data_IF_963003264205
#
_entry.id   IF_963003264205
#
_cell.length_a   1.000
_cell.length_b   1.000
_cell.length_c   1.000
_cell.angle_alpha   90.00
_cell.angle_beta   90.00
_cell.angle_gamma   90.00
#
_symmetry.space_group_name_H-M   'P 1'
#
loop_
_entity.id
_entity.type
_entity.pdbx_description
1 polymer ?
#
# COMPACT_ATOMS: atom_id res chain seq x y z
N UNK A 1 -32.04 -11.76 10.89
CA UNK A 1 -31.91 -13.18 12.29
C UNK A 1 -33.17 -13.60 12.54
N UNK A 2 -33.00 -14.68 12.14
CA UNK A 2 -34.35 -15.32 12.45
C UNK A 2 -35.23 -15.84 13.98
N UNK A 3 -36.49 -15.73 14.43
CA UNK A 3 -36.55 -15.56 15.97
C UNK A 3 -38.11 -16.63 15.86
N UNK A 4 -37.66 -17.45 16.86
CA UNK A 4 -39.19 -18.14 16.98
C UNK A 4 -39.85 -17.69 17.69
N UNK A 5 -41.17 -17.84 17.58
CA UNK A 5 -42.14 -17.10 17.96
C UNK A 5 -43.24 -18.46 18.99
N UNK A 6 -43.15 -17.94 20.21
CA UNK A 6 -43.65 -19.03 21.15
C UNK A 6 -44.95 -18.11 22.13
N UNK A 7 -46.33 -18.31 22.33
CA UNK A 7 -47.27 -18.39 22.06
C UNK A 7 -47.91 -18.30 23.79
N UNK A 8 -48.48 -17.16 24.29
CA UNK A 8 -49.13 -17.74 25.58
C UNK A 8 -49.92 -18.85 25.76
N UNK A 9 -49.61 -19.75 26.72
CA UNK A 9 -50.11 -21.17 27.00
C UNK A 9 -49.47 -22.48 26.10
N UNK A 10 -48.02 -21.80 25.26
CA UNK A 10 -47.81 -22.63 24.60
C UNK A 10 -47.10 -23.54 25.76
N UNK A 11 -46.78 -24.80 25.68
CA UNK A 11 -45.35 -25.24 25.98
C UNK A 11 -44.17 -25.01 25.35
N UNK A 12 -43.33 -24.53 26.06
CA UNK A 12 -42.04 -24.47 24.82
C UNK A 12 -41.04 -25.56 25.43
N UNK A 13 -40.29 -26.01 23.76
CA UNK A 13 -39.80 -26.84 23.77
C UNK A 13 -38.24 -26.71 23.61
N UNK A 14 -37.23 -27.33 24.16
CA UNK A 14 -35.73 -27.35 24.30
C UNK A 14 -34.95 -26.65 22.39
N UNK A 15 -36.22 -26.55 21.44
CA UNK A 15 -35.77 -26.67 20.50
C UNK A 15 -36.12 -25.10 19.76
N UNK A 16 -36.95 -24.66 21.30
CA UNK A 16 -37.25 -23.29 20.89
C UNK A 16 -36.23 -22.09 21.29
N UNK A 17 -35.33 -22.61 22.38
CA UNK A 17 -34.15 -21.64 22.59
C UNK A 17 -32.93 -22.33 22.08
N UNK A 18 -32.72 -23.22 21.58
CA UNK A 18 -31.52 -23.68 21.04
C UNK A 18 -31.69 -23.40 19.34
N UNK A 19 -32.85 -23.51 18.83
CA UNK A 19 -32.78 -22.49 17.70
C UNK A 19 -33.11 -21.48 17.35
N UNK A 20 -32.87 -20.18 18.70
CA UNK A 20 -32.88 -19.00 18.63
C UNK A 20 -31.34 -18.81 18.35
N UNK A 21 -30.24 -19.34 19.29
CA UNK A 21 -28.88 -19.93 19.52
C UNK A 21 -28.43 -20.44 18.53
N UNK A 22 -28.54 -20.99 17.68
CA UNK A 22 -28.50 -21.36 16.28
C UNK A 22 -28.99 -19.91 14.95
N UNK A 23 -29.90 -19.42 14.85
CA UNK A 23 -30.43 -18.29 14.58
C UNK A 23 -29.16 -16.81 14.71
N UNK A 24 -28.82 -17.01 16.03
CA UNK A 24 -27.79 -15.52 16.32
C UNK A 24 -26.39 -16.07 15.61
N UNK A 25 -25.98 -17.51 15.66
CA UNK A 25 -24.79 -17.83 14.67
C UNK A 25 -24.57 -17.97 13.56
N UNK A 26 -25.92 -18.23 13.00
CA UNK A 26 -26.18 -17.74 11.13
C UNK A 26 -25.82 -16.48 11.20
N UNK A 27 -26.60 -15.37 11.40
CA UNK A 27 -26.82 -13.72 11.62
C UNK A 27 -25.03 -13.46 11.80
N UNK A 28 -24.36 -13.71 12.58
CA UNK A 28 -22.87 -13.56 12.88
C UNK A 28 -21.82 -14.40 12.00
N UNK A 29 -22.06 -15.63 11.89
CA UNK A 29 -21.44 -16.28 10.53
C UNK A 29 -21.43 -15.79 9.63
N UNK A 30 -22.58 -15.37 8.59
CA UNK A 30 -22.70 -14.47 7.93
C UNK A 30 -22.04 -13.09 7.46
N UNK A 31 -22.43 -12.72 8.55
CA UNK A 31 -21.36 -10.94 8.76
C UNK A 31 -20.20 -11.16 8.77
N UNK A 32 -19.43 -12.22 9.79
CA UNK A 32 -17.81 -12.31 9.81
C UNK A 32 -16.96 -12.95 8.75
N UNK A 33 -18.32 -13.65 7.46
CA UNK A 33 -17.83 -14.28 6.22
C UNK A 33 -18.25 -13.02 5.24
N UNK A 34 -19.13 -11.95 5.29
CA UNK A 34 -18.76 -11.08 4.81
C UNK A 34 -17.34 -10.19 4.78
N UNK A 35 -16.88 -10.33 5.97
CA UNK A 35 -15.62 -9.19 6.68
C UNK A 35 -14.76 -10.09 6.02
N UNK A 36 -14.23 -10.92 6.25
CA UNK A 36 -12.96 -12.16 6.22
C UNK A 36 -12.78 -12.82 4.58
N UNK A 37 -14.26 -13.14 4.18
CA UNK A 37 -14.44 -13.85 2.94
C UNK A 37 -14.73 -15.47 3.65
N UNK A 38 -14.60 -16.30 2.60
CA UNK A 38 -15.06 -18.03 3.36
C UNK A 38 -12.95 -18.85 3.35
N UNK A 39 -12.42 -17.94 3.13
CA UNK A 39 -10.75 -18.63 3.25
C UNK A 39 -10.12 -18.88 4.37
N UNK A 40 -10.80 -18.64 5.45
CA UNK A 40 -10.43 -18.89 6.96
C UNK A 40 -9.70 -17.52 6.99
N UNK A 41 -9.47 -17.30 8.27
CA UNK A 41 -8.68 -16.50 8.86
C UNK A 41 -8.24 -16.56 10.66
N UNK A 42 -7.31 -16.01 11.29
CA UNK A 42 -6.79 -15.88 12.27
C UNK A 42 -6.11 -15.03 13.16
N UNK A 43 -6.71 -14.54 14.07
CA UNK A 43 -5.97 -13.67 15.05
C UNK A 43 -5.68 -14.17 16.26
N UNK A 44 -4.22 -13.28 16.42
CA UNK A 44 -3.35 -14.40 18.28
C UNK A 44 -3.42 -15.44 17.75
N UNK A 45 -3.42 -16.14 18.51
CA UNK A 45 -2.81 -18.19 18.31
C UNK A 45 -1.45 -17.94 18.25
N UNK A 46 -1.05 -17.15 18.74
CA UNK A 46 0.99 -16.95 18.14
C UNK A 46 1.39 -18.20 18.87
N UNK A 47 2.11 -18.90 17.94
CA UNK A 47 3.60 -20.02 19.02
C UNK A 47 4.68 -19.38 19.64
N UNK A 48 4.60 -19.67 20.93
CA UNK A 48 6.16 -19.16 21.69
C UNK A 48 6.55 -20.50 22.42
N UNK A 49 8.04 -20.06 22.58
CA UNK A 49 8.54 -21.08 23.67
C UNK A 49 7.89 -20.99 25.04
N UNK A 50 7.28 -22.32 25.89
CA UNK A 50 7.27 -22.64 26.79
C UNK A 50 7.88 -22.05 28.11
N UNK A 51 7.64 -21.63 29.34
CA UNK A 51 7.88 -21.36 30.47
C UNK A 51 7.50 -21.75 32.05
N UNK A 52 8.09 -22.90 32.52
CA UNK A 52 9.36 -23.16 32.37
C UNK A 52 9.82 -23.45 30.99
N UNK A 53 11.32 -23.44 30.61
CA UNK A 53 11.51 -23.74 29.23
C UNK A 53 11.03 -25.36 29.00
N UNK A 54 10.88 -26.10 28.24
CA UNK A 54 10.43 -27.77 27.80
C UNK A 54 10.63 -28.32 26.56
N UNK A 55 10.51 -28.99 26.10
CA UNK A 55 10.17 -29.84 24.85
C UNK A 55 8.81 -29.69 24.46
N UNK A 56 8.07 -28.50 24.23
CA UNK A 56 6.60 -28.17 24.20
C UNK A 56 6.54 -26.74 23.50
N UNK A 57 5.71 -26.20 22.75
CA UNK A 57 5.76 -24.77 22.67
C UNK A 57 3.98 -24.49 22.84
N UNK A 58 4.05 -23.51 23.11
CA UNK A 58 2.65 -22.56 23.72
C UNK A 58 2.21 -21.81 22.88
N UNK A 59 0.95 -22.49 22.79
CA UNK A 59 -0.38 -21.84 21.42
C UNK A 59 -0.84 -20.63 22.46
N UNK A 60 -0.58 -18.94 21.96
CA UNK A 60 -1.42 -18.45 22.75
C UNK A 60 -2.81 -18.29 22.82
N UNK A 61 -3.30 -17.77 23.68
CA UNK A 61 -4.81 -17.72 23.34
C UNK A 61 -5.01 -16.62 22.02
N UNK A 62 -6.56 -16.75 21.67
CA UNK A 62 -7.05 -16.37 20.42
C UNK A 62 -8.25 -16.86 19.81
N UNK A 63 -8.28 -16.68 18.69
CA UNK A 63 -9.66 -17.23 17.88
C UNK A 63 -9.80 -17.36 16.03
N UNK A 64 -10.07 -18.13 15.22
CA UNK A 64 -10.03 -18.76 14.33
C UNK A 64 -11.83 -18.25 13.85
N UNK A 65 -12.12 -18.56 12.28
CA UNK A 65 -12.75 -17.76 11.69
C UNK A 65 -12.24 -18.63 10.38
N UNK A 66 -13.60 -19.61 10.33
CA UNK A 66 -13.18 -20.84 8.96
C UNK A 66 -15.00 -21.30 8.57
N UNK A 67 -14.67 -21.14 7.17
CA UNK A 67 -16.07 -22.09 6.70
C UNK A 67 -16.21 -23.86 6.89
N UNK A 68 -17.04 -23.94 7.84
CA UNK A 68 -18.14 -25.48 8.37
C UNK A 68 -19.43 -25.22 8.08
N UNK A 69 -19.71 -26.51 8.38
CA UNK A 69 -21.02 -26.94 8.04
C UNK A 69 -21.89 -26.31 9.39
N UNK A 70 -23.25 -25.87 9.39
CA UNK A 70 -23.68 -25.26 10.35
C UNK A 70 -24.02 -25.97 11.90
N UNK A 71 -24.03 -27.15 11.37
CA UNK A 71 -24.05 -28.16 12.33
C UNK A 71 -23.69 -29.77 11.99
N UNK A 72 -22.24 -29.70 12.68
CA UNK A 72 -21.70 -31.54 11.86
C UNK A 72 -22.10 -32.21 12.81
N UNK A 73 -22.71 -32.01 13.83
CA UNK A 73 -23.54 -33.31 14.75
C UNK A 73 -24.55 -32.86 14.95
N UNK A 74 -25.72 -33.47 15.42
CA UNK A 74 -27.03 -32.87 15.91
C UNK A 74 -26.57 -32.48 17.33
N UNK A 75 -27.25 -31.19 17.69
CA UNK A 75 -27.54 -30.33 18.79
C UNK A 75 -28.23 -30.56 19.36
N UNK A 76 -28.20 -30.99 20.45
CA UNK A 76 -29.59 -31.85 21.26
C UNK A 76 -30.19 -32.27 20.26
N UNK A 77 -32.03 -32.16 20.15
CA UNK A 77 -32.89 -32.42 19.47
C UNK A 77 -32.68 -32.12 17.91
N UNK A 78 -32.05 -30.73 17.77
CA UNK A 78 -31.78 -30.43 16.45
C UNK A 78 -30.82 -31.13 16.04
N UNK A 79 -31.24 -31.62 14.66
CA UNK A 79 -30.27 -32.27 14.04
C UNK A 79 -29.24 -31.55 12.65
N UNK A 80 -28.35 -32.35 12.61
CA UNK A 80 -27.21 -32.18 12.20
C UNK A 80 -27.71 -31.38 10.98
N UNK A 81 -27.10 -30.36 10.23
CA UNK A 81 -27.08 -29.53 9.21
C UNK A 81 -25.51 -29.31 8.25
N UNK A 82 -25.59 -30.07 7.41
CA UNK A 82 -24.60 -30.18 6.82
C UNK A 82 -24.78 -29.78 4.98
N UNK A 83 -26.15 -29.47 5.19
CA UNK A 83 -26.33 -28.43 3.57
C UNK A 83 -26.00 -27.12 3.46
N UNK A 84 -25.76 -26.26 5.00
CA UNK A 84 -25.65 -25.29 5.00
C UNK A 84 -24.27 -24.71 5.53
N UNK A 85 -23.51 -24.20 4.97
CA UNK A 85 -22.12 -23.42 6.07
C UNK A 85 -22.31 -22.25 5.80
N UNK A 86 -21.49 -21.63 6.97
CA UNK A 86 -21.22 -20.47 7.24
C UNK A 86 -19.45 -20.15 8.03
N UNK A 87 -19.43 -18.87 8.04
CA UNK A 87 -17.29 -18.73 8.77
C UNK A 87 -18.27 -18.70 10.65
N UNK A 88 -18.01 -20.02 10.84
CA UNK A 88 -18.02 -20.41 12.74
C UNK A 88 -16.62 -19.35 13.09
N UNK A 89 -16.64 -19.23 13.79
CA UNK A 89 -15.71 -18.63 15.21
C UNK A 89 -15.47 -19.79 16.12
N UNK A 90 -14.14 -20.08 16.45
CA UNK A 90 -13.51 -20.86 17.47
C UNK A 90 -12.41 -20.25 18.03
N UNK A 91 -13.08 -20.05 19.24
CA UNK A 91 -11.70 -19.63 20.33
C UNK A 91 -11.40 -20.24 21.86
N UNK A 92 -9.75 -19.68 21.78
CA UNK A 92 -9.55 -20.55 22.53
C UNK A 92 -8.98 -19.50 23.87
N UNK A 93 -9.30 -18.87 24.38
CA UNK A 93 -9.19 -18.46 25.71
C UNK A 93 -8.04 -18.61 26.36
N UNK A 94 -7.40 -19.76 26.70
CA UNK A 94 -6.86 -19.90 27.60
C UNK A 94 -5.55 -20.14 26.39
N UNK A 95 -3.97 -20.29 27.09
CA UNK A 95 -2.80 -21.19 26.53
C UNK A 95 -2.70 -22.47 26.35
N UNK A 96 -2.03 -22.84 24.76
CA UNK A 96 -2.38 -24.47 25.05
C UNK A 96 -0.99 -24.83 24.89
N UNK A 97 -0.16 -26.00 25.38
CA UNK A 97 0.88 -26.29 25.08
C UNK A 97 0.84 -27.44 24.38
N UNK A 98 1.89 -28.01 23.37
CA UNK A 98 1.88 -28.17 22.57
C UNK A 98 3.37 -29.34 22.38
N UNK A 99 2.98 -30.49 22.72
CA UNK A 99 4.39 -31.43 23.12
C UNK A 99 5.00 -31.17 21.57
N UNK A 100 6.31 -31.50 21.29
CA UNK A 100 7.01 -31.05 20.10
C UNK A 100 8.38 -31.93 20.95
N UNK A 101 8.72 -33.44 21.26
CA UNK A 101 9.45 -34.13 21.54
C UNK A 101 10.75 -34.33 20.10
N UNK A 102 12.09 -34.53 20.92
CA UNK A 102 13.24 -34.89 20.42
C UNK A 102 13.16 -35.78 19.49
N UNK A 103 13.92 -36.04 18.48
CA UNK A 103 14.13 -37.43 17.70
C UNK A 103 15.18 -38.18 18.27
N UNK A 104 15.12 -39.68 18.17
CA UNK A 104 16.47 -40.29 19.01
C UNK A 104 17.43 -40.48 18.42
N UNK A 105 17.52 -40.36 17.21
CA UNK A 105 18.84 -40.61 16.19
C UNK A 105 20.33 -39.49 16.28
N UNK A 106 20.87 -39.66 16.80
CA UNK A 106 21.87 -38.47 16.94
C UNK A 106 22.68 -38.05 15.29
N UNK A 107 22.63 -36.41 15.38
CA UNK A 107 22.61 -35.70 14.43
C UNK A 107 21.42 -35.33 13.55
N UNK A 108 20.31 -35.62 13.85
CA UNK A 108 18.83 -35.79 13.30
C UNK A 108 18.38 -34.67 14.30
N UNK A 109 17.54 -34.02 12.88
CA UNK A 109 16.74 -33.17 13.86
C UNK A 109 14.78 -33.05 13.05
N UNK A 110 13.96 -33.03 13.25
CA UNK A 110 12.46 -33.18 13.17
C UNK A 110 11.87 -31.97 13.18
N UNK A 111 10.68 -31.72 12.23
CA UNK A 111 9.99 -30.44 12.08
C UNK A 111 8.70 -31.04 12.61
N UNK A 112 8.16 -30.17 13.71
CA UNK A 112 6.33 -30.05 14.18
C UNK A 112 5.79 -28.99 13.26
N UNK A 113 4.88 -29.21 12.52
CA UNK A 113 3.89 -28.21 12.05
C UNK A 113 3.10 -28.13 13.16
N UNK A 114 2.72 -26.74 13.74
CA UNK A 114 1.41 -26.38 14.51
C UNK A 114 0.18 -26.06 13.83
N UNK A 115 -0.49 -26.53 13.32
CA UNK A 115 -1.95 -25.94 12.89
C UNK A 115 -3.01 -25.88 13.60
N UNK A 116 -4.21 -25.11 13.53
CA UNK A 116 -5.24 -25.23 13.84
C UNK A 116 -6.61 -25.21 13.00
N UNK A 117 -7.71 -25.81 13.21
CA UNK A 117 -8.59 -25.71 12.77
C UNK A 117 -10.30 -25.68 13.62
N UNK A 118 -11.11 -25.07 13.32
CA UNK A 118 -12.90 -24.54 13.81
C UNK A 118 -12.90 -26.26 13.94
N UNK A 119 -13.69 -26.51 15.59
CA UNK A 119 -14.45 -28.01 15.60
C UNK A 119 -15.53 -27.33 16.58
N UNK A 120 -16.16 -28.14 16.44
CA UNK A 120 -17.48 -28.16 17.97
C UNK A 120 -17.29 -29.11 18.65
N UNK A 121 -17.17 -28.83 19.91
CA UNK A 121 -16.86 -29.68 20.76
C UNK A 121 -18.16 -29.22 21.84
N UNK A 122 -18.78 -30.48 22.32
CA UNK A 122 -19.90 -30.74 23.09
C UNK A 122 -19.10 -30.93 24.77
N UNK A 123 -19.47 -30.29 25.85
CA UNK A 123 -18.54 -30.53 27.06
C UNK A 123 -19.15 -29.97 28.30
N UNK A 124 -18.67 -30.06 29.45
CA UNK A 124 -19.64 -29.72 30.98
C UNK A 124 -20.41 -30.46 30.63
N UNK A 125 -19.81 -31.97 31.06
CA UNK A 125 -21.03 -33.30 31.19
C UNK A 125 -21.62 -33.11 32.56
N UNK A 126 -22.86 -32.92 32.72
CA UNK A 126 -23.72 -33.13 34.07
C UNK A 126 -25.00 -33.85 33.97
N UNK A 127 -25.22 -34.31 35.30
CA UNK A 127 -26.45 -34.95 35.64
C UNK A 127 -27.53 -33.80 35.52
N UNK A 128 -28.57 -34.05 34.67
CA UNK A 128 -29.85 -32.77 34.69
C UNK A 128 -30.56 -33.59 34.85
N UNK A 129 -31.83 -32.83 35.89
CA UNK A 129 -33.11 -32.78 36.21
C UNK A 129 -34.26 -32.66 34.74
N UNK A 130 -35.09 -34.21 34.62
CA UNK A 130 -35.72 -34.11 34.11
C UNK A 130 -37.44 -34.55 34.35
N UNK A 131 -38.16 -33.76 33.42
CA UNK A 131 -39.55 -34.25 34.19
C UNK A 131 -40.19 -35.21 34.69
N UNK A 132 -40.45 -36.03 35.74
CA UNK A 132 -41.43 -36.73 35.99
C UNK A 132 -42.52 -36.81 35.42
N UNK A 133 -43.71 -37.30 34.58
CA UNK A 133 -44.74 -37.51 34.30
C UNK A 133 -45.20 -38.30 35.19
N UNK A 134 -45.22 -39.41 35.82
CA UNK A 134 -45.71 -40.68 37.02
C UNK A 134 -45.47 -39.72 38.01
N UNK A 135 -44.53 -38.94 38.48
CA UNK A 135 -44.40 -38.35 40.06
C UNK A 135 -44.16 -36.99 39.84
N UNK A 136 -44.48 -36.22 39.40
CA UNK A 136 -44.18 -34.57 39.38
C UNK A 136 -43.22 -33.58 40.66
N UNK A 137 -43.86 -34.64 41.95
CA UNK A 137 -42.97 -33.95 42.74
C UNK A 137 -41.56 -34.80 43.26
N UNK A 138 -41.39 -34.74 42.21
CA UNK A 138 -39.86 -35.80 42.13
C UNK A 138 -38.89 -35.97 40.61
N UNK A 139 -38.30 -34.88 40.03
CA UNK A 139 -37.54 -34.94 38.68
C UNK A 139 -36.79 -36.24 38.62
N UNK A 140 -36.43 -36.74 37.35
CA UNK A 140 -36.02 -37.99 37.06
C UNK A 140 -34.34 -37.31 36.86
N UNK A 141 -33.10 -37.88 37.65
CA UNK A 141 -31.62 -37.94 37.60
C UNK A 141 -31.40 -38.46 35.96
N UNK A 142 -31.13 -37.21 35.31
CA UNK A 142 -30.76 -37.72 33.25
C UNK A 142 -31.70 -38.30 32.57
N UNK A 143 -31.72 -39.06 31.53
CA UNK A 143 -32.58 -39.09 30.59
C UNK A 143 -33.52 -40.25 31.31
N UNK A 144 -34.46 -40.53 31.11
CA UNK A 144 -35.63 -41.73 31.50
C UNK A 144 -34.83 -42.34 33.30
N UNK A 145 -34.47 -41.37 34.05
CA UNK A 145 -34.25 -41.53 35.15
C UNK A 145 -32.80 -42.57 35.44
N UNK A 146 -31.89 -42.37 34.54
CA UNK A 146 -30.47 -43.10 34.13
C UNK A 146 -29.30 -43.16 34.96
N UNK A 147 -29.54 -41.62 35.34
CA UNK A 147 -28.37 -41.07 35.79
C UNK A 147 -26.93 -40.46 34.66
N UNK A 148 -27.69 -41.01 33.67
CA UNK A 148 -26.59 -40.38 32.74
C UNK A 148 -26.14 -38.70 32.94
N UNK A 149 -24.94 -38.61 32.31
CA UNK A 149 -24.51 -36.71 32.39
C UNK A 149 -24.80 -36.52 30.85
N UNK A 150 -25.41 -35.75 30.62
CA UNK A 150 -25.10 -34.84 29.07
C UNK A 150 -24.76 -33.88 29.32
N UNK A 151 -24.17 -33.09 27.72
CA UNK A 151 -23.56 -31.97 27.93
C UNK A 151 -24.33 -30.83 28.22
N UNK A 152 -23.49 -30.22 28.71
CA UNK A 152 -24.41 -28.24 28.74
C UNK A 152 -24.05 -27.56 27.83
N UNK A 153 -23.24 -27.82 26.57
CA UNK A 153 -22.27 -26.82 26.18
C UNK A 153 -21.79 -27.27 25.42
N UNK A 154 -22.46 -26.07 24.21
CA UNK A 154 -21.76 -26.90 22.51
C UNK A 154 -20.72 -25.71 22.37
N UNK A 155 -19.43 -25.69 23.03
CA UNK A 155 -18.29 -24.89 22.20
C UNK A 155 -17.59 -24.73 20.96
N UNK A 156 -17.69 -23.59 20.49
CA UNK A 156 -16.86 -23.83 19.22
C UNK A 156 -15.55 -23.09 19.62
N UNK A 157 -14.42 -24.05 19.26
CA UNK A 157 -13.18 -24.09 19.69
C UNK A 157 -12.08 -24.26 18.48
N UNK A 158 -11.29 -23.92 19.05
CA UNK A 158 -9.58 -24.07 18.25
C UNK A 158 -9.35 -25.36 18.68
N UNK A 159 -9.36 -26.03 17.73
CA UNK A 159 -8.38 -27.27 18.03
C UNK A 159 -7.40 -27.11 17.01
N UNK A 160 -6.62 -27.33 18.06
CA UNK A 160 -5.20 -27.17 17.51
C UNK A 160 -4.13 -28.62 17.82
N UNK A 161 -3.02 -28.87 16.91
CA UNK A 161 -2.28 -30.47 16.84
C UNK A 161 -0.43 -29.71 16.36
N UNK A 162 0.37 -30.57 16.91
CA UNK A 162 1.68 -30.73 16.66
C UNK A 162 1.62 -32.07 15.84
N UNK A 163 1.84 -31.74 14.46
CA UNK A 163 1.79 -32.52 13.51
C UNK A 163 3.31 -33.07 13.22
N UNK A 164 4.23 -33.89 13.59
CA UNK A 164 5.32 -34.40 13.52
C UNK A 164 5.65 -34.62 11.88
N UNK A 165 6.88 -33.92 11.67
CA UNK A 165 7.54 -34.18 10.53
C UNK A 165 8.25 -35.87 10.09
N UNK A 166 9.00 -35.79 9.45
CA UNK A 166 10.23 -36.99 8.91
C UNK A 166 11.45 -36.58 9.82
N UNK A 167 11.80 -37.14 10.74
CA UNK A 167 13.23 -37.15 11.50
C UNK A 167 13.90 -37.01 10.25
N UNK A 168 15.37 -36.67 10.11
CA UNK A 168 16.14 -36.44 9.19
C UNK A 168 17.54 -35.53 9.75
N UNK A 169 18.39 -35.92 8.93
CA UNK A 169 19.79 -35.14 9.36
C UNK A 169 19.56 -34.25 9.28
N UNK A 170 20.07 -33.26 10.52
CA UNK A 170 19.75 -32.07 10.76
C UNK A 170 20.22 -30.88 9.37
N UNK A 171 19.12 -30.31 9.12
CA UNK A 171 19.22 -29.25 7.67
C UNK A 171 18.56 -30.07 6.34
N UNK A 172 18.15 -31.25 6.88
CA UNK A 172 17.65 -31.75 5.52
C UNK A 172 15.94 -32.71 6.00
N UNK A 173 15.45 -32.49 7.37
CA UNK A 173 14.35 -32.82 7.66
C UNK A 173 13.32 -32.36 7.02
N UNK A 174 12.02 -33.47 6.88
CA UNK A 174 10.81 -32.84 6.21
C UNK A 174 9.81 -32.44 7.26
N UNK A 175 9.55 -30.97 7.00
CA UNK A 175 7.78 -30.58 7.38
C UNK A 175 6.91 -31.37 7.02
N UNK A 176 5.98 -31.76 7.48
CA UNK A 176 4.64 -32.35 6.84
C UNK A 176 3.27 -31.46 6.15
N UNK A 177 3.18 -32.05 5.38
CA UNK A 177 1.77 -30.31 5.34
C UNK A 177 0.59 -30.65 5.73
N UNK A 178 0.07 -29.42 5.50
CA UNK A 178 -1.27 -28.86 6.39
C UNK A 178 -2.32 -29.67 6.13
N UNK A 179 -3.22 -30.86 7.38
CA UNK A 179 -4.11 -30.96 7.00
C UNK A 179 -4.91 -30.70 5.99
N UNK A 180 -5.95 -31.21 5.56
CA UNK A 180 -7.25 -30.60 4.85
C UNK A 180 -8.32 -30.14 6.14
N UNK A 181 -8.90 -28.44 5.72
CA UNK A 181 -9.10 -27.72 6.48
C UNK A 181 -8.29 -27.07 8.04
N UNK A 182 -7.13 -27.45 7.77
CA UNK A 182 -6.64 -27.01 9.04
C UNK A 182 -6.01 -25.50 8.83
N UNK A 183 -5.41 -24.48 9.16
CA UNK A 183 -4.23 -23.50 8.99
C UNK A 183 -3.36 -23.60 9.72
N UNK A 184 -2.26 -23.55 9.10
CA UNK A 184 -0.90 -23.64 9.57
C UNK A 184 -0.38 -22.15 9.93
N UNK A 185 -0.08 -22.73 11.69
CA UNK A 185 0.70 -21.45 12.11
C UNK A 185 2.24 -21.07 12.32
N UNK A 186 2.97 -22.41 12.44
CA UNK A 186 4.23 -22.79 13.06
C UNK A 186 4.90 -23.63 12.61
N UNK A 187 6.54 -23.55 12.01
CA UNK A 187 6.89 -24.53 12.51
C UNK A 187 8.02 -24.50 13.42
N UNK A 188 7.89 -25.95 14.10
CA UNK A 188 8.99 -26.14 15.48
C UNK A 188 10.18 -26.54 15.01
N UNK A 189 11.48 -26.52 14.64
CA UNK A 189 12.77 -27.20 14.63
C UNK A 189 13.27 -28.06 15.88
N UNK A 190 13.31 -28.81 16.26
CA UNK A 190 14.00 -29.70 17.13
C UNK A 190 14.99 -30.92 16.87
N UNK A 191 16.14 -30.51 17.73
CA UNK A 191 17.44 -31.20 17.23
C UNK A 191 17.95 -32.61 18.27
N UNK A 192 17.96 -33.55 17.70
CA UNK A 192 18.33 -34.43 18.72
C UNK A 192 19.40 -33.87 20.14
N UNK A 193 18.84 -34.06 21.03
CA UNK A 193 19.48 -34.18 22.68
C UNK A 193 19.42 -32.96 23.39
N UNK A 194 18.79 -31.90 22.38
CA UNK A 194 17.42 -30.59 22.74
C UNK A 194 16.81 -31.02 24.34
N UNK A 195 16.74 -29.86 25.09
CA UNK A 195 15.84 -30.61 26.12
C UNK A 195 14.78 -29.03 26.21
N UNK A 196 15.32 -27.99 25.73
CA UNK A 196 14.30 -27.05 25.38
C UNK A 196 13.78 -26.13 24.44
N UNK A 197 12.69 -25.93 23.83
CA UNK A 197 12.49 -24.73 22.37
C UNK A 197 12.58 -23.41 23.06
N UNK A 198 13.55 -22.98 22.20
CA UNK A 198 13.59 -21.18 21.91
C UNK A 198 12.96 -20.68 20.65
N UNK A 199 12.55 -19.17 21.06
CA UNK A 199 12.09 -18.87 20.05
C UNK A 199 13.26 -18.88 18.74
N UNK A 200 14.43 -19.26 18.77
CA UNK A 200 14.92 -19.41 17.40
C UNK A 200 14.56 -20.76 17.12
N UNK A 201 13.78 -21.54 17.34
CA UNK A 201 13.57 -22.92 16.98
C UNK A 201 12.20 -22.97 16.17
N UNK A 202 11.48 -21.70 16.12
CA UNK A 202 10.06 -21.27 15.79
C UNK A 202 9.75 -20.54 14.77
N UNK A 203 9.87 -21.26 13.48
CA UNK A 203 9.61 -20.22 12.23
C UNK A 203 8.38 -20.14 12.26
N UNK A 204 7.44 -18.52 12.36
CA UNK A 204 6.08 -18.16 11.75
C UNK A 204 6.08 -18.64 10.45
N UNK A 205 4.55 -19.16 10.30
CA UNK A 205 4.03 -19.06 8.88
C UNK A 205 3.30 -17.84 8.60
N UNK A 206 4.52 -16.97 7.85
CA UNK A 206 3.20 -15.91 7.60
C UNK A 206 1.78 -16.12 6.13
N UNK A 207 1.26 -16.76 6.89
CA UNK A 207 -0.16 -17.72 5.64
C UNK A 207 -0.80 -16.00 5.84
N UNK A 208 -1.36 -15.93 4.59
CA UNK A 208 -2.42 -15.26 4.19
C UNK A 208 -3.44 -14.62 4.99
N UNK A 209 -3.67 -15.87 5.83
CA UNK A 209 -4.79 -15.97 6.40
C UNK A 209 -4.77 -15.65 8.12
N UNK A 210 -3.78 -15.55 8.35
CA UNK A 210 -2.90 -14.62 9.86
C UNK A 210 -2.80 -13.22 9.73
N UNK A 211 -3.98 -12.66 10.45
CA UNK A 211 -4.24 -11.28 10.08
C UNK A 211 -3.37 -10.68 10.99
N UNK A 212 -2.65 -9.82 10.34
CA UNK A 212 -1.60 -9.04 10.68
C UNK A 212 -1.83 -7.98 11.49
N UNK A 213 -2.95 -7.46 11.68
CA UNK A 213 -3.37 -6.11 12.24
C UNK A 213 -4.81 -5.97 12.54
N UNK A 214 -5.21 -5.39 13.97
CA UNK A 214 -6.22 -5.36 14.33
C UNK A 214 -7.64 -5.40 12.39
N UNK A 215 -8.83 -5.71 12.40
CA UNK A 215 -9.76 -5.03 12.16
C UNK A 215 -10.21 -3.90 11.28
N UNK A 216 -9.72 -2.71 12.31
CA UNK A 216 -9.86 -1.39 12.30
C UNK A 216 -8.49 -1.01 11.19
N UNK A 217 -7.51 -1.49 11.41
CA UNK A 217 -6.13 -1.24 10.53
C UNK A 217 -5.91 -1.52 9.22
N UNK A 218 -7.29 -2.45 9.05
CA UNK A 218 -7.53 -2.96 8.07
C UNK A 218 -8.38 -1.82 7.29
N UNK A 219 -9.62 -1.13 7.86
CA UNK A 219 -10.57 -0.22 7.51
C UNK A 219 -9.79 1.27 7.40
N UNK A 220 -8.40 1.22 7.94
CA UNK A 220 -7.98 2.32 8.13
C UNK A 220 -6.86 3.23 7.19
N UNK A 221 -6.65 2.24 6.46
CA UNK A 221 -5.90 2.69 5.43
C UNK A 221 -6.27 3.76 4.23
N UNK A 222 -5.77 4.54 4.50
CA UNK A 222 -5.99 5.48 3.59
C UNK A 222 -6.11 5.17 2.05
N UNK A 223 -6.85 4.73 1.69
CA UNK A 223 -7.33 4.36 -0.31
C UNK A 223 -6.43 5.34 -1.30
N UNK A 224 -5.26 5.81 -0.75
CA UNK A 224 -4.44 6.78 -1.35
C UNK A 224 -2.94 6.98 -0.89
N UNK A 225 -1.94 7.10 -1.41
CA UNK A 225 -0.78 7.05 -0.83
C UNK A 225 0.19 8.07 -2.32
N UNK A 226 0.42 9.32 -1.72
CA UNK A 226 1.36 10.07 -1.93
C UNK A 226 2.79 10.22 -2.23
N UNK A 227 3.35 10.04 -3.41
CA UNK A 227 4.87 9.93 -2.76
C UNK A 227 5.49 11.71 -3.83
N UNK A 228 6.60 11.97 -2.86
CA UNK A 228 6.77 13.57 -3.16
C UNK A 228 8.49 13.27 -3.41
N UNK A 229 8.93 12.22 -2.57
CA UNK A 229 10.46 11.20 -2.88
C UNK A 229 9.79 9.64 -3.52
N UNK A 230 10.85 9.70 -3.86
CA UNK A 230 11.29 8.23 -4.03
C UNK A 230 11.17 7.24 -3.02
N UNK A 231 10.25 5.63 -3.56
CA UNK A 231 10.63 4.86 -2.09
C UNK A 231 9.41 3.50 -3.31
N UNK A 232 8.67 3.25 -2.10
CA UNK A 232 7.97 1.77 -2.43
C UNK A 232 6.92 1.80 -2.00
N UNK A 233 5.94 1.01 -2.67
CA UNK A 233 4.68 1.03 -2.62
C UNK A 233 3.82 -0.63 -2.77
N UNK A 234 3.75 -0.86 -1.48
CA UNK A 234 3.20 -2.38 -1.35
C UNK A 234 1.63 -2.27 -1.39
N UNK A 235 1.34 -3.08 -2.46
CA UNK A 235 0.22 -3.45 -2.80
C UNK A 235 -0.68 -3.82 -1.56
N UNK A 236 -1.83 -3.74 -0.98
CA UNK A 236 -2.55 -4.09 0.11
C UNK A 236 -3.33 -5.60 -0.23
N UNK A 237 -3.24 -6.01 0.87
CA UNK A 237 -3.84 -7.36 0.38
C UNK A 237 -5.69 -7.71 0.03
N UNK A 238 -5.81 -7.95 -0.98
CA UNK A 238 -7.40 -7.92 -1.80
C UNK A 238 -7.65 -7.34 -2.67
N UNK A 239 -6.21 -6.35 -2.94
CA UNK A 239 -6.31 -5.24 -3.86
C UNK A 239 -5.59 -5.79 -5.32
N UNK A 240 -6.71 -6.06 -6.65
CA UNK A 240 -5.65 -6.20 -8.03
C UNK A 240 -5.95 -5.41 -8.95
N UNK A 241 -6.32 -4.00 -8.27
CA UNK A 241 -6.67 -3.12 -9.00
C UNK A 241 -6.20 -1.52 -8.69
N UNK A 242 -4.98 -0.86 -8.78
CA UNK A 242 -4.77 0.71 -8.44
C UNK A 242 -4.84 1.56 -9.69
N UNK A 243 -5.10 2.89 -9.34
CA UNK A 243 -5.64 4.06 -10.01
C UNK A 243 -4.13 5.06 -9.87
N UNK A 244 -3.17 4.94 -10.52
CA UNK A 244 -2.16 6.34 -10.45
C UNK A 244 -2.64 7.19 -11.02
N UNK A 245 -2.29 8.37 -10.62
CA UNK A 245 -2.20 9.76 -10.93
C UNK A 245 -0.57 10.22 -10.87
N UNK A 246 -0.18 10.57 -12.18
CA UNK A 246 1.27 11.07 -12.03
C UNK A 246 1.99 11.89 -12.72
N UNK A 247 3.03 12.66 -12.44
CA UNK A 247 3.55 13.76 -13.35
C UNK A 247 5.52 13.15 -13.12
N UNK A 248 6.23 13.50 -14.07
CA UNK A 248 7.13 13.54 -14.63
C UNK A 248 7.99 15.20 -14.17
N UNK A 249 9.36 15.13 -14.11
CA UNK A 249 9.70 16.75 -13.41
C UNK A 249 9.60 17.31 -14.91
N UNK A 250 9.20 18.47 -14.09
CA UNK A 250 9.35 19.86 -15.55
C UNK A 250 10.66 20.34 -15.78
N UNK A 251 10.78 20.78 -17.14
CA UNK A 251 12.42 21.08 -17.53
C UNK A 251 12.76 22.51 -17.04
N UNK A 252 13.71 22.64 -16.94
CA UNK A 252 13.79 24.02 -16.52
C UNK A 252 14.14 25.32 -17.45
N UNK A 253 13.85 26.48 -17.46
CA UNK A 253 13.85 27.56 -18.53
C UNK A 253 15.50 27.70 -18.82
N UNK A 254 15.32 28.52 -20.37
CA UNK A 254 16.91 28.62 -20.82
C UNK A 254 17.24 30.04 -19.99
N UNK A 255 18.48 30.62 -20.42
CA UNK A 255 18.70 31.65 -19.84
C UNK A 255 18.77 32.85 -21.24
N UNK A 256 18.50 34.33 -20.38
CA UNK A 256 18.31 35.08 -21.56
C UNK A 256 19.83 35.60 -21.93
N UNK A 257 19.84 35.36 -23.82
CA UNK A 257 21.05 36.51 -23.66
C UNK A 257 21.35 37.87 -23.10
N UNK A 258 22.59 37.84 -23.13
CA UNK A 258 23.77 39.54 -23.08
C UNK A 258 23.95 40.27 -24.77
N UNK A 259 24.39 41.78 -24.07
CA UNK A 259 24.77 42.39 -25.24
C UNK A 259 25.73 42.81 -25.22
N UNK A 260 26.52 43.44 -26.15
CA UNK A 260 27.39 44.60 -26.18
C UNK A 260 28.03 45.76 -25.91
N UNK A 261 28.64 46.55 -25.80
CA UNK A 261 28.35 48.11 -25.44
C UNK A 261 27.99 48.86 -26.96
N UNK A 262 27.20 49.30 -27.72
CA UNK A 262 27.31 49.63 -28.97
C UNK A 262 25.38 49.50 -29.31
N UNK A 263 24.77 49.12 -28.65
CA UNK A 263 23.11 48.84 -28.86
C UNK A 263 22.95 47.83 -29.89
N UNK A 264 23.25 46.42 -29.52
CA UNK A 264 22.93 45.27 -30.02
C UNK A 264 21.75 44.75 -29.21
N UNK A 265 20.59 44.24 -29.90
CA UNK A 265 19.36 43.59 -29.19
C UNK A 265 20.12 42.26 -28.71
N UNK A 266 19.11 41.19 -27.87
CA UNK A 266 19.26 40.10 -27.47
C UNK A 266 17.98 39.82 -27.53
N UNK A 267 18.25 37.82 -27.37
CA UNK A 267 17.08 37.45 -27.29
C UNK A 267 16.97 36.49 -25.83
N UNK A 268 15.55 36.49 -25.15
CA UNK A 268 15.27 36.17 -23.92
C UNK A 268 15.28 34.09 -24.12
N UNK A 269 15.32 33.77 -23.31
CA UNK A 269 15.56 32.39 -22.90
C UNK A 269 14.27 31.60 -23.33
N UNK A 270 14.08 30.69 -24.14
CA UNK A 270 12.68 29.59 -24.18
C UNK A 270 12.13 29.06 -22.48
N UNK A 271 10.92 29.05 -22.69
CA UNK A 271 10.50 28.78 -21.39
C UNK A 271 10.63 26.60 -21.08
N UNK A 272 10.59 26.56 -20.03
CA UNK A 272 10.53 24.43 -20.16
C UNK A 272 9.56 24.16 -20.10
N UNK A 273 9.41 22.76 -20.44
CA UNK A 273 8.24 21.96 -20.94
C UNK A 273 7.73 21.32 -19.70
N UNK A 274 6.23 21.24 -19.45
CA UNK A 274 6.22 20.46 -18.46
C UNK A 274 6.37 18.74 -18.59
N UNK A 275 6.37 18.22 -17.38
CA UNK A 275 6.53 16.57 -18.16
C UNK A 275 5.51 15.60 -18.21
N UNK A 276 5.55 14.96 -18.70
CA UNK A 276 4.26 13.87 -18.93
C UNK A 276 3.81 13.57 -17.87
N UNK A 277 2.31 13.68 -18.22
CA UNK A 277 1.30 13.41 -17.11
C UNK A 277 0.14 12.24 -17.16
N UNK A 278 -0.44 11.29 -16.08
CA UNK A 278 -1.58 10.69 -16.45
C UNK A 278 -2.11 11.59 -15.02
N UNK A 279 -3.58 11.11 -15.09
CA UNK A 279 -5.12 11.64 -14.41
C UNK A 279 -5.49 9.91 -14.12
N UNK A 280 -5.73 9.45 -13.25
CA UNK A 280 -6.87 8.11 -12.68
C UNK A 280 -6.42 6.60 -13.65
N UNK A 281 -5.42 6.93 -14.16
CA UNK A 281 -4.95 5.42 -15.09
C UNK A 281 -4.71 3.94 -14.36
N UNK A 282 -5.95 3.27 -14.85
CA UNK A 282 -5.98 1.88 -14.33
C UNK A 282 -5.00 1.13 -14.75
N UNK A 283 -4.01 -0.02 -13.35
CA UNK A 283 -3.24 -0.87 -14.04
C UNK A 283 -3.59 -2.12 -12.77
N UNK A 284 -3.43 -2.99 -13.11
CA UNK A 284 -4.15 -4.77 -12.84
C UNK A 284 -2.57 -5.04 -11.61
N UNK A 285 -2.20 -5.37 -10.86
CA UNK A 285 -1.50 -6.09 -9.61
C UNK A 285 -1.94 -6.94 -8.91
N UNK A 286 -0.75 -7.18 -8.11
CA UNK A 286 -0.89 -8.39 -7.67
C UNK A 286 -0.92 -7.89 -5.73
N UNK A 287 -1.88 -8.27 -5.29
CA UNK A 287 -2.03 -8.62 -3.56
C UNK A 287 -0.52 -8.82 -3.23
N UNK A 288 0.10 -7.89 -2.51
CA UNK A 288 1.11 -8.56 -2.15
C UNK A 288 2.74 -7.54 -2.97
N UNK A 289 2.11 -7.60 -4.13
CA UNK A 289 3.33 -6.57 -4.76
C UNK A 289 3.97 -5.57 -4.20
N UNK A 290 5.34 -5.84 -4.09
CA UNK A 290 6.22 -4.23 -3.71
C UNK A 290 6.41 -3.74 -5.08
N UNK A 291 6.30 -2.64 -5.31
CA UNK A 291 6.32 -1.42 -6.70
C UNK A 291 7.06 -0.62 -5.94
N UNK A 292 8.35 -0.56 -7.26
CA UNK A 292 9.39 0.79 -6.51
C UNK A 292 8.77 2.09 -7.48
N UNK A 293 8.53 3.10 -6.47
CA UNK A 293 8.23 4.14 -7.14
C UNK A 293 9.68 5.31 -6.95
N UNK A 294 9.99 5.83 -8.51
CA UNK A 294 11.05 6.73 -8.70
C UNK A 294 10.32 8.44 -9.08
N UNK A 295 10.76 9.20 -8.20
CA UNK A 295 9.96 10.50 -8.67
C UNK A 295 10.86 11.61 -9.12
N UNK A 296 10.71 11.88 -10.48
CA UNK A 296 11.68 12.56 -11.45
C UNK A 296 11.54 13.87 -10.63
N UNK A 297 13.62 14.59 -10.66
CA UNK A 297 13.72 15.32 -10.30
C UNK A 297 13.62 16.88 -11.18
N UNK A 298 13.24 18.29 -10.86
CA UNK A 298 13.36 19.27 -11.32
C UNK A 298 14.35 19.24 -12.54
N UNK A 299 13.73 20.12 -13.71
CA UNK A 299 14.83 20.44 -14.30
C UNK A 299 15.68 21.90 -14.14
N UNK A 300 16.85 21.91 -14.29
CA UNK A 300 17.37 23.21 -13.86
C UNK A 300 17.45 24.37 -14.79
N UNK A 301 17.03 25.50 -14.22
CA UNK A 301 17.03 26.79 -15.38
C UNK A 301 18.70 27.30 -15.77
N UNK A 302 18.46 27.67 -17.10
CA UNK A 302 19.71 27.75 -17.62
C UNK A 302 20.70 29.01 -16.89
N UNK A 303 21.84 29.55 -17.13
CA UNK A 303 22.39 30.63 -16.73
C UNK A 303 22.47 31.53 -17.88
N UNK A 304 22.16 32.82 -17.52
CA UNK A 304 21.95 33.64 -18.35
C UNK A 304 23.25 34.26 -18.62
N UNK A 305 23.52 34.61 -20.34
CA UNK A 305 24.67 35.21 -20.86
C UNK A 305 25.16 36.25 -20.28
N UNK A 306 26.29 36.52 -19.80
CA UNK A 306 26.94 37.72 -19.75
C UNK A 306 27.16 38.98 -20.49
N UNK A 307 27.85 39.96 -19.84
CA UNK A 307 28.25 40.85 -20.89
C UNK A 307 29.03 39.96 -22.08
N UNK A 308 28.73 40.68 -23.59
CA UNK A 308 29.29 40.21 -25.11
C UNK A 308 29.03 38.90 -24.44
N UNK A 309 28.31 38.00 -23.79
CA UNK A 309 27.78 36.77 -23.66
C UNK A 309 29.41 35.23 -24.00
N UNK A 310 30.26 36.26 -23.11
CA UNK A 310 31.62 35.42 -22.32
C UNK A 310 30.70 35.73 -20.71
N UNK A 311 30.44 34.60 -20.12
CA UNK A 311 29.82 33.06 -20.75
C UNK A 311 28.59 33.45 -21.56
N UNK A 312 28.57 32.41 -22.40
CA UNK A 312 27.40 32.54 -23.51
C UNK A 312 26.09 31.80 -22.17
N UNK A 313 24.65 32.14 -22.76
CA UNK A 313 24.07 31.72 -21.82
C UNK A 313 23.59 30.27 -22.58
N UNK A 314 23.25 29.75 -21.72
CA UNK A 314 22.84 28.06 -21.41
C UNK A 314 21.15 27.97 -21.26
N UNK A 315 21.14 26.64 -21.89
CA UNK A 315 19.65 26.22 -22.25
C UNK A 315 19.14 25.58 -20.72
N UNK A 316 17.98 25.12 -20.26
CA UNK A 316 17.63 24.77 -18.96
C UNK A 316 17.56 23.24 -18.97
N UNK A 317 17.77 22.52 -18.13
CA UNK A 317 17.93 21.26 -18.23
C UNK A 317 16.69 20.48 -18.31
N UNK A 318 16.46 19.32 -18.74
CA UNK A 318 15.37 18.18 -18.78
C UNK A 318 15.02 18.01 -17.14
N UNK A 319 13.61 17.67 -16.81
CA UNK A 319 13.13 17.52 -16.07
C UNK A 319 13.38 15.78 -15.80
N UNK A 320 13.27 15.09 -14.52
CA UNK A 320 13.64 13.53 -14.35
C UNK A 320 12.68 12.51 -14.74
N UNK A 321 12.59 11.75 -15.32
CA UNK A 321 11.83 10.81 -15.17
C UNK A 321 10.77 10.61 -14.07
N UNK A 322 9.65 10.29 -13.72
CA UNK A 322 8.73 9.25 -12.70
C UNK A 322 8.68 8.09 -13.26
N UNK A 323 9.21 6.85 -12.45
CA UNK A 323 8.40 5.76 -13.16
C UNK A 323 8.00 5.17 -11.87
N UNK A 324 6.97 4.42 -12.12
CA UNK A 324 5.89 3.30 -11.07
C UNK A 324 6.35 2.05 -11.29
N UNK A 325 7.38 1.50 -10.97
CA UNK A 325 7.77 0.05 -11.26
C UNK A 325 8.14 -0.28 -12.70
N UNK A 326 7.06 -1.43 -13.42
CA UNK A 326 7.13 -1.63 -14.19
C UNK A 326 6.08 -1.54 -15.15
N UNK A 327 5.19 -0.66 -14.06
CA UNK A 327 3.64 -0.17 -14.99
C UNK A 327 3.74 0.83 -15.89
N UNK A 328 4.68 2.15 -15.63
CA UNK A 328 4.75 3.32 -16.55
C UNK A 328 5.57 3.77 -15.76
N UNK A 329 6.50 4.79 -17.01
CA UNK A 329 7.44 5.14 -17.02
C UNK A 329 6.68 6.62 -17.60
N UNK A 330 6.95 7.89 -17.07
CA UNK A 330 6.32 9.13 -17.50
C UNK A 330 8.28 10.11 -18.12
N UNK A 331 8.21 10.83 -19.15
CA UNK A 331 9.28 11.50 -19.25
C UNK A 331 9.25 12.68 -19.22
N UNK A 332 9.82 13.18 -18.71
CA UNK A 332 10.51 14.44 -18.03
C UNK A 332 10.37 15.53 -18.90
N UNK A 333 9.93 17.04 -18.99
CA UNK A 333 9.95 17.60 -19.79
C UNK A 333 11.47 18.24 -20.23
N UNK A 334 11.49 18.71 -21.47
CA UNK A 334 12.84 19.37 -22.05
C UNK A 334 12.58 20.94 -21.55
N UNK A 335 14.20 21.13 -21.48
CA UNK A 335 14.60 22.59 -21.11
C UNK A 335 14.42 23.14 -22.10
N UNK A 336 14.09 24.30 -21.85
CA UNK A 336 13.82 26.12 -22.76
C UNK A 336 15.51 26.47 -23.42
N UNK A 337 14.99 26.14 -25.07
CA UNK A 337 16.77 26.77 -25.44
C UNK A 337 16.99 28.49 -24.76
N UNK A 338 18.41 28.49 -24.83
CA UNK A 338 19.06 29.50 -24.68
C UNK A 338 19.20 30.30 -25.44
N UNK A 339 18.18 31.86 -24.97
CA UNK A 339 18.88 32.90 -25.64
C UNK A 339 19.77 33.09 -26.49
N UNK A 340 19.86 33.81 -27.57
CA UNK A 340 21.04 34.53 -28.54
C UNK A 340 21.53 36.01 -28.55
N UNK A 341 22.47 35.62 -28.60
CA UNK A 341 23.42 37.09 -28.58
C UNK A 341 23.36 38.29 -29.47
N UNK A 342 23.76 39.20 -29.10
CA UNK A 342 24.10 40.40 -29.68
C UNK A 342 24.40 41.24 -30.87
N UNK A 343 23.37 40.67 -32.19
CA UNK A 343 23.88 41.43 -33.51
C UNK A 343 23.45 42.83 -33.85
N UNK A 344 24.33 43.49 -35.05
CA UNK A 344 24.67 45.02 -35.09
C UNK A 344 23.29 44.90 -35.68
N UNK A 345 22.96 46.64 -35.59
CA UNK A 345 22.22 47.48 -36.19
C UNK A 345 21.74 46.64 -37.58
N UNK A 346 19.93 46.55 -37.21
CA UNK A 346 19.35 45.87 -38.52
C UNK A 346 18.51 44.82 -39.23
N UNK A 347 19.26 43.33 -37.90
CA UNK A 347 18.67 42.11 -37.82
C UNK A 347 18.06 42.27 -36.27
N UNK A 348 16.94 41.34 -37.35
CA UNK A 348 16.28 40.49 -36.35
C UNK A 348 16.86 39.42 -35.35
N UNK A 349 16.57 39.10 -34.26
CA UNK A 349 17.59 38.08 -33.42
C UNK A 349 16.08 37.67 -32.81
N UNK A 350 16.41 35.83 -33.45
CA UNK A 350 14.96 35.08 -33.08
C UNK A 350 14.99 34.83 -31.78
N UNK A 351 13.91 34.49 -31.60
CA UNK A 351 13.72 33.45 -30.24
C UNK A 351 14.13 32.05 -29.58
N UNK A 352 14.46 32.15 -28.51
CA UNK A 352 14.80 30.65 -28.19
C UNK A 352 13.65 29.64 -28.21
N UNK A 353 13.57 28.71 -28.52
CA UNK A 353 12.72 27.66 -28.78
C UNK A 353 12.15 27.17 -27.09
N UNK A 354 11.17 27.10 -26.94
CA UNK A 354 10.12 26.38 -25.54
C UNK A 354 10.86 25.20 -25.66
N UNK A 355 10.94 24.57 -24.29
CA UNK A 355 11.06 22.83 -24.24
C UNK A 355 10.14 22.33 -24.70
N UNK A 356 10.39 20.71 -25.47
CA UNK A 356 9.25 20.03 -25.48
C UNK A 356 8.80 19.56 -24.13
N UNK A 357 7.45 18.98 -24.34
CA UNK A 357 6.85 18.63 -23.10
C UNK A 357 5.02 18.06 -23.37
N UNK A 358 4.66 18.26 -21.89
CA UNK A 358 3.26 17.83 -22.06
C UNK A 358 2.14 18.66 -21.16
N UNK A 359 2.04 20.14 -21.71
CA UNK A 359 2.65 20.79 -22.80
C UNK A 359 4.31 21.41 -22.98
N UNK A 360 4.27 21.76 -24.11
CA UNK A 360 5.39 22.40 -24.39
C UNK A 360 5.67 23.94 -23.76
N UNK A 361 6.98 24.17 -23.41
CA UNK A 361 7.15 25.82 -22.89
C UNK A 361 6.58 26.32 -24.32
N UNK A 362 6.80 27.91 -23.28
CA UNK A 362 6.36 29.07 -24.75
C UNK A 362 7.93 29.46 -25.13
N UNK A 363 8.06 29.64 -26.44
CA UNK A 363 9.46 30.50 -27.12
C UNK A 363 9.54 31.91 -26.60
N UNK A 364 10.87 32.07 -26.32
CA UNK A 364 11.24 33.56 -26.43
C UNK A 364 10.55 34.52 -27.46
N UNK A 365 10.14 35.53 -26.78
CA UNK A 365 10.25 36.51 -28.29
C UNK A 365 11.29 37.22 -28.65
N UNK A 366 11.29 37.58 -30.19
CA UNK A 366 12.50 37.87 -31.28
C UNK A 366 13.02 39.54 -30.13
N UNK A 367 14.60 39.50 -30.59
CA UNK A 367 15.31 40.84 -30.49
C UNK A 367 14.85 41.38 -31.42
N UNK A 368 14.51 42.90 -31.80
CA UNK A 368 15.00 43.59 -32.81
C UNK A 368 15.35 44.80 -32.55
N UNK A 369 15.97 45.27 -33.45
CA UNK A 369 16.92 46.92 -33.59
C UNK A 369 16.42 47.82 -34.59
N UNK A 370 15.59 48.65 -34.19
CA UNK A 370 14.67 49.58 -35.44
C UNK A 370 15.47 50.70 -35.92
N UNK A 371 16.36 51.01 -35.52
CA UNK A 371 17.37 52.37 -35.89
C UNK A 371 17.57 53.45 -36.02
N UNK A 372 16.52 53.35 -35.33
CA UNK A 372 16.14 54.54 -34.95
C UNK A 372 17.02 55.53 -33.66
N UNK A 373 17.75 56.05 -34.33
CA UNK A 373 19.12 57.74 -33.95
C UNK A 373 19.00 57.32 -32.25
N UNK A 374 18.95 56.38 -31.37
CA UNK A 374 19.10 56.03 -30.25
C UNK A 374 19.28 54.88 -29.66
N UNK A 375 20.50 54.80 -29.24
CA UNK A 375 20.84 52.77 -29.42
C UNK A 375 20.04 52.24 -28.38
N UNK A 376 19.17 52.29 -28.86
CA UNK A 376 18.48 51.81 -27.84
C UNK A 376 17.55 50.22 -28.71
N UNK A 377 18.05 48.82 -28.28
CA UNK A 377 17.95 47.43 -29.56
C UNK A 377 16.87 46.90 -28.13
N UNK A 378 15.55 47.00 -28.89
CA UNK A 378 14.19 46.29 -28.03
C UNK A 378 15.06 44.88 -28.18
N UNK A 379 14.92 44.40 -27.10
CA UNK A 379 15.55 43.08 -26.05
C UNK A 379 14.54 42.04 -25.61
N UNK A 380 14.05 40.78 -26.63
CA UNK A 380 13.02 39.92 -26.81
C UNK A 380 12.42 39.60 -25.09
N UNK A 381 11.32 39.43 -24.59
CA UNK A 381 10.86 38.69 -23.53
C UNK A 381 11.52 37.28 -23.72
N UNK A 382 11.21 36.64 -22.19
CA UNK A 382 11.49 35.10 -22.05
C UNK A 382 10.08 34.66 -22.09
N UNK A 383 9.98 32.94 -22.54
CA UNK A 383 9.80 31.98 -22.59
C UNK A 383 8.88 31.85 -20.94
N UNK A 384 7.57 31.45 -21.00
CA UNK A 384 6.54 31.08 -20.32
C UNK A 384 6.57 29.42 -20.33
N UNK A 385 7.52 28.62 -18.92
CA UNK A 385 7.47 27.68 -18.47
C UNK A 385 5.65 26.94 -18.57
N UNK A 386 6.18 25.74 -19.12
CA UNK A 386 4.46 24.94 -19.29
C UNK A 386 3.96 24.87 -17.95
N UNK A 387 2.68 24.72 -17.79
CA UNK A 387 1.45 24.19 -16.74
C UNK A 387 1.25 22.93 -16.92
N UNK A 388 1.50 22.37 -15.53
CA UNK A 388 0.98 20.41 -15.60
C UNK A 388 -0.55 20.91 -15.61
N UNK A 389 -1.22 19.76 -14.96
CA UNK A 389 -2.41 19.39 -13.82
C UNK A 389 -2.07 19.40 -12.69
N UNK A 390 -1.01 19.29 -12.27
CA UNK A 390 -0.75 19.11 -10.69
C UNK A 390 0.21 20.65 -10.28
N UNK A 391 0.91 21.49 -10.89
CA UNK A 391 1.48 23.23 -10.48
C UNK A 391 1.16 24.07 -12.60
N UNK A 392 1.34 24.96 -11.60
CA UNK A 392 1.40 26.20 -12.33
C UNK A 392 3.19 26.68 -13.12
N UNK A 393 3.09 26.88 -14.58
CA UNK A 393 4.48 26.98 -15.00
C UNK A 393 5.09 28.49 -14.54
N UNK A 394 6.30 28.48 -15.09
CA UNK A 394 7.09 29.82 -14.28
C UNK A 394 6.71 30.87 -15.48
N UNK A 395 6.23 32.30 -15.14
CA UNK A 395 5.72 32.87 -15.40
C UNK A 395 7.05 33.44 -16.96
N UNK A 396 6.75 33.98 -18.09
CA UNK A 396 7.58 34.78 -18.78
C UNK A 396 7.40 36.17 -18.14
N UNK A 397 9.19 36.74 -18.00
CA UNK A 397 9.81 38.05 -17.71
C UNK A 397 9.86 38.93 -18.96
N UNK A 398 9.93 40.05 -18.91
CA UNK A 398 9.89 41.71 -20.10
C UNK A 398 12.10 41.13 -20.43
N UNK A 399 12.45 42.00 -19.51
CA UNK A 399 14.25 41.98 -19.62
C UNK A 399 14.27 42.51 -18.78
N UNK A 400 15.91 41.64 -18.54
CA UNK A 400 16.46 42.19 -17.32
C UNK A 400 17.16 43.58 -17.46
N UNK A 401 16.59 44.36 -16.48
CA UNK A 401 17.33 45.37 -15.64
C UNK A 401 18.48 44.88 -14.44
N UNK A 402 19.43 45.77 -14.45
CA UNK A 402 20.46 45.40 -12.96
C UNK A 402 19.56 45.25 -11.80
N UNK A 403 18.22 44.92 -11.49
CA UNK A 403 17.30 45.31 -10.32
C UNK A 403 16.61 44.01 -10.49
N UNK A 404 16.99 43.10 -9.22
CA UNK A 404 16.36 42.00 -9.05
C UNK A 404 14.47 41.71 -9.23
N UNK A 405 14.03 42.90 -9.40
CA UNK A 405 12.33 42.58 -9.93
C UNK A 405 12.01 42.21 -11.01
N UNK A 406 12.92 41.90 -11.86
CA UNK A 406 12.78 41.37 -13.15
C UNK A 406 12.92 39.94 -13.48
N UNK A 407 13.16 38.95 -12.07
CA UNK A 407 13.75 37.71 -11.81
C UNK A 407 12.12 36.45 -11.81
N UNK A 408 12.25 36.10 -12.98
CA UNK A 408 11.54 34.87 -13.51
C UNK A 408 10.88 34.10 -12.23
N UNK A 409 9.63 33.55 -11.79
CA UNK A 409 9.28 33.04 -11.03
C UNK A 409 9.52 31.59 -11.13
N UNK A 410 10.06 30.22 -10.25
CA UNK A 410 10.17 29.22 -10.64
C UNK A 410 8.83 28.45 -10.75
N UNK A 411 8.92 27.09 -11.11
CA UNK A 411 7.30 26.39 -11.45
C UNK A 411 6.96 26.66 -9.74
N UNK A 412 5.35 26.38 -9.92
CA UNK A 412 4.66 26.05 -8.48
C UNK A 412 4.37 25.08 -8.85
N UNK A 413 3.73 23.90 -7.67
CA UNK A 413 3.40 22.70 -7.66
C UNK A 413 4.39 21.61 -7.88
N UNK A 414 3.93 20.71 -9.10
CA UNK A 414 4.86 19.99 -9.49
C UNK A 414 4.34 18.96 -11.12
N UNK A 415 5.90 18.48 -11.98
CA UNK A 415 5.92 18.55 -13.44
C UNK A 415 5.77 19.28 -14.41
N UNK A 416 5.37 21.13 -13.75
CA UNK A 416 5.43 22.52 -14.47
C UNK A 416 6.90 22.36 -14.48
N UNK A 417 7.09 23.20 -15.77
CA UNK A 417 8.39 23.68 -16.43
C UNK A 417 8.59 25.09 -16.20
N UNK A 418 10.12 25.67 -15.97
CA UNK A 418 10.61 26.47 -15.69
C UNK A 418 10.44 28.09 -16.70
N UNK A 419 10.21 29.19 -15.78
CA UNK A 419 10.28 30.42 -16.88
C UNK A 419 11.65 30.92 -17.53
N UNK A 420 11.90 30.73 -19.08
CA UNK A 420 12.92 31.42 -19.81
C UNK A 420 13.55 32.73 -19.05
N UNK A 421 15.15 33.00 -19.02
CA UNK A 421 15.60 34.98 -18.18
C UNK A 421 15.57 35.35 -19.83
N UNK A 422 14.83 36.67 -19.06
CA UNK A 422 14.71 37.90 -20.36
C UNK A 422 15.93 37.67 -20.28
N UNK A 423 15.92 38.54 -22.01
CA UNK A 423 16.95 39.25 -21.92
C UNK A 423 17.43 40.69 -21.35
N UNK A 424 18.76 40.86 -22.04
CA UNK A 424 19.59 42.62 -21.28
C UNK A 424 18.28 43.85 -21.75
N UNK A 425 18.07 44.91 -20.88
CA UNK A 425 17.10 45.68 -21.09
C UNK A 425 18.09 46.92 -21.78
N UNK A 426 19.49 47.37 -21.11
CA UNK A 426 20.49 48.19 -21.58
C UNK A 426 21.79 47.47 -21.99
N UNK A 427 22.18 48.52 -22.57
CA UNK A 427 23.67 49.04 -23.43
C UNK A 427 24.60 48.29 -22.36
N UNK A 428 25.28 47.12 -22.89
CA UNK A 428 26.36 46.29 -22.00
C UNK A 428 26.38 45.75 -20.84
N UNK A 429 25.11 45.29 -20.67
CA UNK A 429 24.64 43.80 -19.71
C UNK A 429 24.47 42.61 -19.61
N UNK A 430 24.52 41.73 -18.86
CA UNK A 430 24.21 40.64 -18.70
C UNK A 430 22.62 40.35 -18.83
N UNK A 431 22.26 38.68 -19.82
CA UNK A 431 20.77 38.23 -19.47
C UNK A 431 20.67 37.61 -18.32
N UNK A 432 19.26 37.57 -17.33
CA UNK A 432 19.08 36.40 -16.64
C UNK A 432 19.20 35.22 -17.10
N UNK A 433 19.12 34.64 -15.72
CA UNK A 433 19.20 32.98 -15.71
C UNK A 433 17.62 32.66 -15.95
N UNK A 434 17.09 31.33 -16.33
CA UNK A 434 16.07 30.69 -16.61
C UNK A 434 15.15 30.26 -15.18
N UNK A 435 14.89 29.70 -14.78
CA UNK A 435 13.89 29.16 -12.80
C UNK A 435 14.09 27.71 -13.61
N UNK A 436 14.47 27.16 -12.49
CA UNK A 436 13.99 25.60 -12.43
C UNK A 436 12.59 25.18 -13.00
N UNK A 437 12.10 24.12 -13.35
CA UNK A 437 10.73 23.42 -13.46
C UNK A 437 10.82 23.02 -11.90
N UNK A 438 9.34 22.52 -11.59
CA UNK A 438 9.28 21.45 -10.36
C UNK A 438 9.07 19.97 -10.51
N UNK A 439 9.42 19.38 -9.49
CA UNK A 439 9.77 18.15 -9.60
C UNK A 439 8.53 16.98 -9.86
N UNK A 440 8.71 15.97 -10.34
CA UNK A 440 7.14 14.90 -9.94
C UNK A 440 6.09 14.62 -9.30
N UNK A 441 5.45 13.87 -9.56
CA UNK A 441 4.73 13.33 -8.09
C UNK A 441 4.11 12.35 -8.45
N UNK A 442 3.82 11.18 -7.63
CA UNK A 442 3.03 10.45 -7.78
C UNK A 442 1.81 10.46 -6.91
N UNK A 443 0.78 10.12 -7.13
CA UNK A 443 -0.48 9.61 -6.11
C UNK A 443 -1.13 7.97 -6.96
N UNK A 444 -1.18 7.27 -5.97
CA UNK A 444 -1.96 6.07 -5.84
C UNK A 444 -3.35 5.35 -5.35
N UNK A 445 -4.16 5.57 -6.06
CA UNK A 445 -5.20 5.06 -5.07
C UNK A 445 -5.74 3.62 -5.58
N UNK A 446 -6.51 2.76 -4.17
CA UNK A 446 -7.35 1.33 -4.54
C UNK A 446 -8.35 1.50 -3.90
#
# INVERSE_FOLDING_TARGET
MDRKIVYPGQIPLETDLLGTNQSVMVALGKLTGAIFGTGGAVNGLTVGPNAPAALNVVVAPGEIYQLVNLEATAYSSLPADIAHQLVKQGILLDATTLACPAPTTAGFSINYLIEATYADSDTNNTTLPYYNASNPSQAYSGPNNSGLQQATTRAGIVQLQAKAGIAAATGSQVTPAVDSGYIALAVVTVANGQTTISAGNIATIAASKVLPTSILGMFGQSRQQQFTSSGSFTVPAGITTIYVSAVAGGGGGGGGGGNNIGGASASGGGGGGAGQSIIRQAFTVTPGQVIPITIGTAGSGGAGGAQSNSPAPVAGTAGGQTIIGSLITLTGGSGGGAGFPGASTGTAIPGADGGAGYPAGCASTDGTNTGLTSGVGWCGASGAGASSPFGGGGPSVRTADTNPRTNPSTAYGYGSGGGGGGAVYRNGGGGSAGRNGAPGVAIIEW
#
